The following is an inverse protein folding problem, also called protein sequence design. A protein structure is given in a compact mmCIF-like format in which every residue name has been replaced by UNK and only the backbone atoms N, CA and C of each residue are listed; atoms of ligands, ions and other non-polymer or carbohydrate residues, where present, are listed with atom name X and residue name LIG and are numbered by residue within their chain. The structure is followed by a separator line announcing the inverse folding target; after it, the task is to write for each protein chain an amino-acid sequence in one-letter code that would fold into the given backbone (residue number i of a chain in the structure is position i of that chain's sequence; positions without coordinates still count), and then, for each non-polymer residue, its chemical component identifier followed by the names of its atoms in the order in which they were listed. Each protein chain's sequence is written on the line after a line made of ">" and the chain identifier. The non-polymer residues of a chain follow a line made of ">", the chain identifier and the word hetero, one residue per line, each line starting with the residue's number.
data_IF_564585201179
#
_entry.id   IF_564585201179
#
_cell.length_a   1.000
_cell.length_b   1.000
_cell.length_c   1.000
_cell.angle_alpha   90.00
_cell.angle_beta   90.00
_cell.angle_gamma   90.00
#
_symmetry.space_group_name_H-M   'P 1'
#
loop_
_entity.id
_entity.type
_entity.pdbx_description
1 polymer ?
#
# COMPACT_ATOMS: atom_id res chain seq x y z
N UNK A 1 11.77 -1.53 -11.14
CA UNK A 1 10.75 -1.48 -9.74
C UNK A 1 9.79 -0.92 -10.14
N UNK A 2 9.44 -0.42 -11.06
CA UNK A 2 8.26 -0.34 -11.74
C UNK A 2 7.41 -1.98 -12.12
N UNK A 3 8.32 -2.73 -12.37
CA UNK A 3 7.63 -3.84 -13.18
C UNK A 3 7.28 -4.58 -11.65
N UNK A 4 7.88 -4.62 -11.17
CA UNK A 4 7.83 -5.45 -9.41
C UNK A 4 6.42 -4.99 -8.95
N UNK A 5 5.83 -3.52 -9.29
CA UNK A 5 4.65 -3.00 -8.54
C UNK A 5 3.30 -3.56 -9.86
N UNK A 6 3.76 -3.58 -10.91
CA UNK A 6 2.59 -4.13 -11.78
C UNK A 6 2.79 -5.42 -11.62
N UNK A 7 3.18 -6.21 -11.25
CA UNK A 7 3.01 -7.99 -10.94
C UNK A 7 2.55 -7.81 -9.60
N UNK A 8 2.50 -7.30 -8.88
CA UNK A 8 1.69 -7.33 -7.17
C UNK A 8 0.55 -7.77 -7.93
N UNK A 9 -0.60 -7.99 -6.77
CA UNK A 9 -1.82 -8.54 -7.08
C UNK A 9 -2.54 -7.13 -6.63
N UNK A 10 -4.16 -7.28 -7.13
CA UNK A 10 -4.55 -5.85 -7.23
C UNK A 10 -4.63 -5.96 -5.04
N UNK A 11 -4.84 -6.35 -3.91
CA UNK A 11 -4.84 -5.74 -2.87
C UNK A 11 -3.43 -5.22 -2.60
N UNK A 12 -2.07 -5.95 -3.13
CA UNK A 12 -1.21 -5.07 -2.80
C UNK A 12 -1.16 -3.95 -3.53
N UNK A 13 -1.44 -3.93 -4.80
CA UNK A 13 -1.79 -2.62 -5.72
C UNK A 13 -2.67 -1.45 -4.77
N UNK A 14 -3.46 -1.99 -4.45
CA UNK A 14 -4.26 -1.15 -3.37
C UNK A 14 -3.65 -0.63 -2.31
N UNK A 15 -2.99 -1.60 -1.35
CA UNK A 15 -2.08 -1.21 -0.12
C UNK A 15 -1.10 0.32 -0.28
N UNK A 16 -0.15 -0.16 -1.62
CA UNK A 16 0.85 0.61 -2.21
C UNK A 16 0.03 2.16 -2.40
N UNK A 17 -1.19 2.20 -3.05
CA UNK A 17 -1.87 3.05 -2.84
C UNK A 17 -2.52 4.04 -1.71
N UNK A 18 -2.89 3.26 -0.91
CA UNK A 18 -3.53 3.65 0.19
C UNK A 18 -2.02 4.47 0.94
N UNK A 19 -0.86 4.01 0.87
CA UNK A 19 0.21 4.55 1.59
C UNK A 19 0.12 5.70 1.23
N UNK A 20 0.51 5.88 -0.47
CA UNK A 20 0.46 7.27 -0.65
C UNK A 20 -0.49 8.34 -0.34
N UNK A 21 -1.71 7.39 -0.11
CA UNK A 21 -3.04 8.45 0.04
C UNK A 21 -2.62 9.21 1.61
N UNK A 22 -2.15 7.91 2.40
CA UNK A 22 -1.65 8.44 4.04
C UNK A 22 -0.39 9.46 3.96
N UNK A 23 0.23 9.25 3.04
CA UNK A 23 1.40 10.43 2.93
C UNK A 23 1.18 11.61 2.53
N UNK A 24 0.38 11.59 1.79
CA UNK A 24 -0.51 13.09 1.11
C UNK A 24 -1.32 13.86 2.07
N UNK A 25 -2.08 12.64 2.99
CA UNK A 25 -2.93 13.51 3.76
C UNK A 25 -2.20 13.60 5.00
N UNK A 26 -0.85 13.26 5.43
CA UNK A 26 -0.44 13.33 6.86
C UNK A 26 0.92 14.30 6.34
N UNK A 27 1.12 14.80 5.13
CA UNK A 27 2.01 15.61 4.80
C UNK A 27 3.78 14.95 5.14
N UNK A 28 3.92 14.06 5.56
CA UNK A 28 5.04 13.70 5.54
C UNK A 28 5.28 12.19 4.70
N UNK A 29 6.31 11.49 4.79
CA UNK A 29 6.73 9.70 3.71
C UNK A 29 6.55 8.95 5.04
N UNK A 30 5.83 8.76 5.26
CA UNK A 30 5.68 7.90 6.71
C UNK A 30 4.51 7.46 7.08
N UNK A 31 4.01 5.77 7.01
CA UNK A 31 2.66 6.00 7.23
C UNK A 31 2.50 4.99 8.04
N UNK A 32 1.58 5.38 9.59
CA UNK A 32 1.07 4.32 10.13
C UNK A 32 -0.03 2.73 9.84
N UNK A 33 0.54 2.01 9.52
CA UNK A 33 0.00 0.71 9.94
C UNK A 33 -1.42 0.80 9.43
N UNK A 34 -2.37 1.14 11.14
CA UNK A 34 -3.58 1.67 11.29
C UNK A 34 -3.90 2.74 9.86
N UNK A 35 -3.73 3.28 10.18
CA UNK A 35 -4.15 4.85 8.97
C UNK A 35 -4.35 4.09 7.65
N UNK A 36 -3.09 3.15 6.93
CA UNK A 36 -3.29 2.43 5.39
C UNK A 36 -4.20 1.42 5.64
N UNK A 37 -4.39 0.57 6.74
CA UNK A 37 -5.55 -0.12 6.41
C UNK A 37 -6.59 0.55 6.79
N UNK A 38 -6.86 1.86 7.49
CA UNK A 38 -8.27 2.28 7.07
C UNK A 38 -8.30 2.84 6.15
N UNK A 39 -7.17 3.30 5.51
CA UNK A 39 -7.36 3.97 4.02
C UNK A 39 -7.94 2.86 2.93
N UNK A 40 -7.27 1.86 3.03
CA UNK A 40 -7.34 0.72 1.95
C UNK A 40 -8.84 0.16 2.26
N UNK A 41 -9.38 0.02 3.30
CA UNK A 41 -10.80 -0.67 3.71
C UNK A 41 -11.81 0.10 3.00
N UNK A 42 -11.51 1.51 3.12
CA UNK A 42 -12.70 2.51 2.76
C UNK A 42 -12.55 2.39 0.78
N UNK A 43 -11.59 1.91 0.24
CA UNK A 43 -11.37 1.88 -0.82
C UNK A 43 -11.94 0.46 -1.43
N UNK A 44 -11.86 -0.61 -0.69
CA UNK A 44 -12.70 -1.84 -0.82
C UNK A 44 -13.70 -2.14 -0.03
N UNK A 45 -14.26 -1.23 0.56
CA UNK A 45 -15.87 -1.38 0.89
C UNK A 45 -16.58 -0.31 -0.45
N UNK A 46 -16.38 0.65 -0.84
CA UNK A 46 -16.86 1.13 -2.25
C UNK A 46 -16.26 0.30 -3.65
N UNK A 47 -15.72 -0.49 -3.58
CA UNK A 47 -15.65 -1.45 -4.77
C UNK A 47 -16.19 -2.73 -4.62
N UNK A 48 -16.96 -2.63 -3.31
CA UNK A 48 -17.46 -4.18 -2.87
C UNK A 48 -16.80 -4.89 -2.71
N UNK A 49 -15.36 -4.93 -2.55
CA UNK A 49 -14.34 -5.96 -2.23
C UNK A 49 -14.55 -6.30 -0.12
N UNK A 50 -14.00 -7.82 -0.35
CA UNK A 50 -13.73 -7.84 1.00
C UNK A 50 -12.85 -7.10 1.99
N UNK A 51 -13.05 -6.67 2.83
CA UNK A 51 -12.17 -5.92 4.12
C UNK A 51 -11.13 -6.60 4.27
N UNK A 52 -9.91 -5.97 4.50
CA UNK A 52 -8.42 -6.54 4.61
C UNK A 52 -8.96 -6.87 6.18
N UNK A 53 -8.24 -7.73 6.95
CA UNK A 53 -7.90 -8.07 8.62
C UNK A 53 -6.95 -7.63 8.59
N UNK A 54 -6.42 -7.55 10.00
CA UNK A 54 -5.12 -7.38 10.24
C UNK A 54 -3.90 -8.60 9.92
N UNK A 55 -4.42 -9.74 9.69
CA UNK A 55 -3.71 -10.66 9.52
C UNK A 55 -2.87 -10.41 8.32
N UNK A 56 -4.63 -10.49 7.44
CA UNK A 56 -3.98 -10.15 5.60
C UNK A 56 -3.07 -8.76 5.48
N UNK A 57 -3.51 -7.43 6.66
CA UNK A 57 -2.62 -6.37 6.17
C UNK A 57 -0.96 -7.06 6.40
N UNK A 58 -1.16 -7.76 7.64
CA UNK A 58 0.68 -8.46 7.45
C UNK A 58 1.47 -8.63 6.85
N UNK A 59 0.51 -10.07 6.50
CA UNK A 59 0.93 -10.84 5.09
C UNK A 59 1.23 -10.10 3.49
N UNK A 60 0.35 -9.20 3.45
CA UNK A 60 0.80 -8.42 2.60
C UNK A 60 1.83 -7.28 2.34
N UNK A 61 2.08 -6.73 4.08
CA UNK A 61 3.52 -5.88 4.06
C UNK A 61 4.54 -7.17 4.22
N UNK A 62 4.31 -8.00 4.00
CA UNK A 62 5.40 -8.94 4.32
C UNK A 62 5.87 -9.53 2.88
N UNK A 63 4.55 -9.31 2.32
CA UNK A 63 5.22 -9.88 0.58
C UNK A 63 6.31 -8.45 -0.26
N UNK A 64 5.22 -6.96 -0.19
CA UNK A 64 5.97 -5.87 0.03
C UNK A 64 7.40 -5.37 0.70
N UNK A 65 7.77 -5.91 1.72
CA UNK A 65 8.79 -5.59 2.37
C UNK A 65 9.81 -6.67 1.29
N UNK A 66 9.32 -7.84 1.24
CA UNK A 66 10.18 -9.44 0.26
C UNK A 66 10.66 -8.96 -0.74
N UNK A 67 9.80 -8.00 -2.18
CA UNK A 67 9.98 -7.54 -3.12
C UNK A 67 10.55 -6.04 -2.61
N UNK A 68 11.12 -5.59 -1.84
CA UNK A 68 12.02 -4.55 -1.30
C UNK A 68 11.05 -2.56 -2.04
N UNK A 69 9.68 -3.00 -2.18
CA UNK A 69 8.80 -1.94 -2.14
C UNK A 69 8.50 -1.07 -0.81
N UNK A 70 8.45 -1.53 0.12
CA UNK A 70 7.95 -1.37 1.64
C UNK A 70 9.54 -1.34 1.86
N UNK A 71 9.64 -0.54 3.11
CA UNK A 71 10.52 -0.31 4.35
C UNK A 71 9.35 -0.50 5.57
N UNK A 72 9.51 -1.27 6.45
CA UNK A 72 9.02 -1.39 7.94
C UNK A 72 9.81 -0.65 8.72
N UNK A 73 9.40 -0.11 10.10
CA UNK A 73 9.86 0.07 11.02
C UNK A 73 8.89 0.38 12.06
N UNK A 74 9.17 -0.54 12.90
CA UNK A 74 8.68 -1.53 14.18
C UNK A 74 7.89 -0.27 15.22
N UNK A 75 6.96 -0.40 15.60
CA UNK A 75 5.90 0.47 16.61
C UNK A 75 6.88 0.14 17.53
N UNK A 76 6.46 0.26 19.09
CA UNK A 76 6.37 0.64 20.51
C UNK A 76 5.19 0.07 20.79
N UNK A 77 4.44 -0.22 20.75
CA UNK A 77 2.99 -0.66 21.42
C UNK A 77 2.19 -1.31 20.67
N UNK A 78 2.62 -2.44 19.62
CA UNK A 78 2.14 -3.14 18.87
C UNK A 78 2.14 -3.14 17.64
N UNK A 79 1.53 -4.12 16.55
CA UNK A 79 1.50 -4.25 15.28
C UNK A 79 0.88 -3.63 14.37
N UNK A 80 -0.47 -2.58 15.35
CA UNK A 80 -0.82 -1.82 14.14
C UNK A 80 -0.08 -0.03 14.24
N UNK A 81 1.23 -0.13 15.16
CA UNK A 81 2.26 0.65 15.52
C UNK A 81 3.16 0.95 14.62
N UNK A 82 3.02 -0.16 13.45
CA UNK A 82 4.40 -0.41 13.21
C UNK A 82 4.30 0.74 11.98
N UNK A 83 5.32 1.47 11.39
CA UNK A 83 5.43 2.45 10.35
C UNK A 83 5.61 2.49 9.10
N UNK A 84 5.50 2.66 7.98
CA UNK A 84 5.88 2.13 6.66
C UNK A 84 6.39 2.93 5.58
N UNK A 85 7.24 2.93 4.66
CA UNK A 85 7.73 3.67 3.74
C UNK A 85 7.78 2.99 2.89
N UNK A 86 8.05 3.90 1.80
CA UNK A 86 8.10 3.53 0.49
C UNK A 86 9.17 3.40 -0.20
N UNK A 87 9.81 2.32 -0.39
CA UNK A 87 11.53 1.94 -0.93
C UNK A 87 11.45 2.77 -2.41
N UNK A 88 10.51 2.95 -3.14
CA UNK A 88 10.56 3.53 -4.33
C UNK A 88 9.43 4.50 -4.04
N UNK A 89 9.83 5.57 -5.25
CA UNK A 89 8.66 6.87 -5.11
C UNK A 89 7.67 6.70 -5.65
N UNK A 90 6.94 7.96 -4.32
CA UNK A 90 5.34 7.96 -5.08
C UNK A 90 4.98 8.10 -5.86
N UNK A 91 5.60 8.90 -6.94
CA UNK A 91 4.98 9.23 -8.36
C UNK A 91 5.67 8.00 -8.96
N UNK A 92 6.43 6.82 -8.90
CA UNK A 92 7.03 5.61 -9.59
C UNK A 92 5.19 4.54 -9.02
N UNK A 93 5.02 5.00 -7.89
CA UNK A 93 3.85 3.86 -7.40
C UNK A 93 2.53 4.27 -8.46
N UNK A 94 2.55 5.76 -8.31
CA UNK A 94 1.20 6.40 -9.16
C UNK A 94 1.39 6.12 -10.68
N UNK A 95 2.75 6.14 -11.17
CA UNK A 95 2.70 5.81 -12.86
C UNK A 95 2.60 4.63 -12.78
N UNK A 96 3.15 3.56 -11.97
CA UNK A 96 2.83 2.09 -12.68
C UNK A 96 1.29 1.93 -12.54
N UNK A 97 0.50 2.23 -11.28
CA UNK A 97 -1.06 1.91 -11.56
C UNK A 97 -1.53 2.50 -12.47
N UNK A 98 -1.28 3.79 -12.83
CA UNK A 98 -2.40 4.77 -13.71
C UNK A 98 -1.64 4.20 -15.40
N UNK A 99 -0.70 3.25 -15.30
CA UNK A 99 -0.50 2.77 -17.09
C UNK A 99 -1.12 1.69 -16.91
N UNK A 100 -1.01 0.55 -16.04
CA UNK A 100 -1.87 -0.18 -16.07
C UNK A 100 -3.14 -0.07 -16.47
N UNK A 101 -3.97 0.85 -15.36
CA UNK A 101 -5.45 1.36 -15.77
C UNK A 101 -5.65 1.71 -16.93
N UNK A 102 -4.64 2.26 -18.36
CA UNK A 102 -4.75 2.91 -19.50
C UNK A 102 -4.72 1.31 -19.76
N UNK A 103 -3.82 0.60 -20.13
CA UNK A 103 -3.53 -0.65 -20.60
C UNK A 103 -4.96 -1.63 -20.74
N UNK A 104 -5.74 -1.32 -19.40
CA UNK A 104 -6.48 -2.43 -18.99
C UNK A 104 -7.95 -1.25 -19.94
N UNK A 105 -7.92 -0.12 -20.18
CA UNK A 105 -9.30 0.63 -20.94
C UNK A 105 -8.76 0.47 -22.32
N UNK A 106 -8.05 -0.40 -22.59
CA UNK A 106 -8.35 -0.94 -24.58
C UNK A 106 -8.64 -1.91 -24.52
#
# INVERSE_FOLDING_TARGET
>A
KILAIRYCSKYEKVFLQSIVAVFTKIGIEEAPLDRVIKAMNEVLKFENLDLLSIDQAHNVVGRLTACKLVLVEPGKAGRLDMKLRLNVSADDVLFALRDEKTTHDK
#
